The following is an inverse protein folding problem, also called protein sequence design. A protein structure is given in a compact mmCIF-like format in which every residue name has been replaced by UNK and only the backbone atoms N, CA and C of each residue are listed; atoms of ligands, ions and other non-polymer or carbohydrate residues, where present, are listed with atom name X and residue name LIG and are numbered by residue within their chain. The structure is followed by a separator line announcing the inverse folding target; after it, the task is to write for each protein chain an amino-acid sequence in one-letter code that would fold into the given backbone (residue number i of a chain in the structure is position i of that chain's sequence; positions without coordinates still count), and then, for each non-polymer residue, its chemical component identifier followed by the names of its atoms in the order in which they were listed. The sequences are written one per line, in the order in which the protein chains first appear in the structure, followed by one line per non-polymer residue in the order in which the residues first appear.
data_IF_115989414725
#
_entry.id   IF_115989414725
#
_cell.length_a   1.000
_cell.length_b   1.000
_cell.length_c   1.000
_cell.angle_alpha   90.00
_cell.angle_beta   90.00
_cell.angle_gamma   90.00
#
_symmetry.space_group_name_H-M   'P 1'
#
loop_
_entity.id
_entity.type
_entity.pdbx_description
1 polymer ?
#
# COMPACT_ATOMS: atom_id res chain seq x y z
N UNK A 1 17.96 -8.32 -9.04
CA UNK A 1 16.98 -9.63 -9.42
C UNK A 1 18.21 -10.53 -8.97
N UNK A 2 17.03 -11.44 -8.28
CA UNK A 2 17.27 -12.66 -7.46
C UNK A 2 16.74 -14.10 -8.58
N UNK A 3 17.72 -14.92 -7.79
CA UNK A 3 18.04 -16.02 -8.10
C UNK A 3 16.86 -17.34 -8.67
N UNK A 4 15.76 -17.02 -8.03
CA UNK A 4 14.41 -18.00 -8.30
C UNK A 4 13.32 -17.88 -9.40
N UNK A 5 13.48 -18.44 -10.32
CA UNK A 5 12.29 -18.60 -11.16
C UNK A 5 11.00 -18.86 -10.89
N UNK A 6 11.04 -19.13 -9.42
CA UNK A 6 9.84 -19.10 -8.64
C UNK A 6 9.59 -19.05 -7.13
N UNK A 7 8.91 -18.31 -6.41
CA UNK A 7 8.89 -18.40 -4.72
C UNK A 7 7.62 -19.09 -4.64
N UNK A 8 7.64 -19.61 -3.01
CA UNK A 8 6.57 -20.10 -2.53
C UNK A 8 6.72 -19.13 -1.27
N UNK A 9 5.54 -18.37 -1.15
CA UNK A 9 5.26 -17.45 0.42
C UNK A 9 4.55 -18.61 1.12
N UNK A 10 4.87 -18.20 2.48
CA UNK A 10 4.48 -19.60 3.38
C UNK A 10 3.93 -18.66 4.83
N UNK A 11 2.57 -18.76 5.26
CA UNK A 11 2.05 -18.40 6.73
C UNK A 11 1.35 -19.61 7.53
N UNK A 12 2.59 -19.40 8.86
CA UNK A 12 1.86 -20.50 9.46
C UNK A 12 1.27 -22.45 8.89
N UNK A 13 2.25 -22.39 8.13
CA UNK A 13 2.08 -23.45 8.15
C UNK A 13 1.33 -23.55 6.22
N UNK A 14 0.41 -22.89 6.22
CA UNK A 14 -0.15 -22.68 4.70
C UNK A 14 0.92 -21.98 3.56
N UNK A 15 0.41 -21.95 2.17
CA UNK A 15 0.46 -21.78 1.10
C UNK A 15 0.33 -20.83 0.97
N UNK A 16 0.79 -19.04 1.04
CA UNK A 16 -0.11 -17.94 0.55
C UNK A 16 -0.28 -17.98 -1.09
N UNK A 17 0.97 -18.19 -1.12
CA UNK A 17 1.13 -17.54 -2.45
C UNK A 17 2.43 -18.19 -3.28
N UNK A 18 2.09 -18.82 -4.44
CA UNK A 18 3.13 -19.40 -5.29
C UNK A 18 3.14 -18.73 -6.76
N UNK A 19 4.58 -17.74 -7.24
CA UNK A 19 4.63 -17.53 -7.85
C UNK A 19 6.04 -16.21 -8.85
N UNK A 20 6.32 -16.01 -9.67
CA UNK A 20 7.46 -15.93 -10.22
C UNK A 20 7.77 -14.43 -9.40
N UNK A 21 8.89 -14.08 -8.86
CA UNK A 21 9.37 -13.06 -7.90
C UNK A 21 8.90 -11.30 -8.44
N UNK A 22 8.48 -11.24 -9.33
CA UNK A 22 8.02 -10.13 -9.63
C UNK A 22 6.53 -9.97 -9.83
N UNK A 23 5.82 -11.29 -10.03
CA UNK A 23 4.47 -11.45 -9.97
C UNK A 23 4.05 -11.76 -8.43
N UNK A 24 4.32 -12.11 -7.31
CA UNK A 24 4.02 -12.08 -6.25
C UNK A 24 4.46 -10.75 -5.63
N UNK A 25 5.37 -9.82 -6.46
CA UNK A 25 5.92 -8.38 -5.95
C UNK A 25 4.39 -7.46 -6.42
N UNK A 26 4.09 -7.31 -7.87
CA UNK A 26 3.20 -6.51 -8.22
C UNK A 26 1.80 -7.16 -8.05
N UNK A 27 1.74 -8.23 -7.94
CA UNK A 27 0.00 -8.64 -7.79
C UNK A 27 0.74 -9.76 -6.38
N UNK A 28 0.24 -9.31 -4.96
CA UNK A 28 0.01 -9.65 -4.08
C UNK A 28 -1.23 -10.69 -3.58
N UNK A 29 -1.23 -12.08 -3.66
CA UNK A 29 -3.15 -12.48 -3.17
C UNK A 29 -3.54 -12.05 -2.09
N UNK A 30 -2.66 -11.59 -0.77
CA UNK A 30 -3.26 -10.97 0.06
C UNK A 30 -2.69 -9.69 0.48
N UNK A 31 -2.99 -9.46 1.90
CA UNK A 31 -2.10 -7.88 2.88
C UNK A 31 -0.91 -8.68 3.28
N UNK A 32 -1.07 -10.25 3.73
CA UNK A 32 0.32 -10.52 4.33
C UNK A 32 1.86 -10.39 3.08
N UNK A 33 1.16 -11.53 2.30
CA UNK A 33 2.47 -11.49 1.26
C UNK A 33 2.95 -9.50 0.55
N UNK A 34 1.89 -9.22 0.52
CA UNK A 34 2.00 -7.76 0.36
C UNK A 34 2.59 -6.74 0.95
N UNK A 35 2.77 -7.12 2.48
CA UNK A 35 3.75 -6.71 3.64
C UNK A 35 4.94 -7.41 3.46
N UNK A 36 5.14 -8.77 3.00
CA UNK A 36 6.06 -9.71 3.61
C UNK A 36 7.01 -9.68 2.22
N UNK A 37 6.42 -9.33 1.23
CA UNK A 37 7.69 -9.56 -0.28
C UNK A 37 7.40 -7.19 -0.63
N UNK A 38 9.06 -7.44 -0.47
CA UNK A 38 9.40 -5.84 -0.49
C UNK A 38 10.21 -5.19 0.81
N UNK A 39 10.88 -4.14 0.10
CA UNK A 39 11.85 -3.84 1.39
C UNK A 39 12.03 -2.00 0.60
N UNK A 40 11.59 -1.18 1.21
CA UNK A 40 10.41 -1.34 2.47
C UNK A 40 9.09 -2.45 2.36
N UNK A 41 7.98 -2.46 2.79
CA UNK A 41 7.32 -3.69 2.63
C UNK A 41 6.18 -2.63 1.76
N UNK A 42 4.96 -3.04 1.30
CA UNK A 42 3.92 -2.15 0.78
C UNK A 42 3.32 -1.78 2.19
N UNK A 43 2.64 -0.49 2.40
CA UNK A 43 1.95 0.56 3.19
C UNK A 43 0.13 -0.22 2.91
N UNK A 44 -0.50 -0.17 3.60
CA UNK A 44 -1.60 -0.40 4.11
C UNK A 44 -2.63 0.11 5.19
N UNK A 45 -3.62 0.48 4.49
CA UNK A 45 -4.85 1.33 4.99
C UNK A 45 -5.92 0.70 5.01
N UNK A 46 -6.54 0.54 6.44
CA UNK A 46 -8.11 -0.02 6.06
C UNK A 46 -9.05 1.43 6.02
N UNK A 47 -10.33 1.16 5.44
CA UNK A 47 -10.81 1.76 4.84
C UNK A 47 -11.90 1.48 4.19
N UNK A 48 -13.32 2.17 4.06
CA UNK A 48 -14.36 1.84 3.10
C UNK A 48 -14.41 2.51 1.73
N UNK A 49 -14.61 2.03 0.50
CA UNK A 49 -14.78 2.67 -0.68
C UNK A 49 -16.10 3.28 -0.64
N UNK A 50 -15.84 4.88 -1.27
CA UNK A 50 -16.85 5.85 -1.22
C UNK A 50 -18.21 4.88 -1.71
N UNK A 51 -19.41 5.39 -1.54
CA UNK A 51 -20.38 5.00 -1.67
C UNK A 51 -21.38 6.06 -3.01
N UNK A 52 -21.04 7.48 -3.26
CA UNK A 52 -21.36 8.04 -3.87
C UNK A 52 -20.94 8.34 -5.28
N UNK A 53 -19.78 7.37 -5.84
CA UNK A 53 -19.47 7.07 -7.24
C UNK A 53 -17.88 8.08 -7.03
N UNK A 54 -17.49 8.60 -6.32
CA UNK A 54 -15.91 8.73 -6.33
C UNK A 54 -15.25 7.93 -5.88
N UNK A 55 -14.11 7.66 -6.94
CA UNK A 55 -13.17 6.54 -6.44
C UNK A 55 -11.83 6.91 -5.77
N UNK A 56 -12.83 7.05 -4.39
CA UNK A 56 -11.81 6.83 -3.37
C UNK A 56 -11.80 5.94 -1.90
N UNK A 57 -11.06 5.93 -1.62
CA UNK A 57 -11.37 4.80 0.11
C UNK A 57 -11.35 6.14 0.82
N UNK A 58 -11.95 6.13 2.34
CA UNK A 58 -11.98 6.88 3.15
C UNK A 58 -11.63 5.80 4.24
N UNK A 59 -10.73 6.26 4.77
CA UNK A 59 -10.14 5.08 6.47
C UNK A 59 -10.72 5.89 7.09
N UNK A 60 -10.51 5.33 8.16
CA UNK A 60 -11.35 5.59 9.71
C UNK A 60 -10.92 6.92 10.28
N UNK A 61 -9.18 7.84 10.25
CA UNK A 61 -8.81 8.47 10.55
C UNK A 61 -9.24 9.97 9.46
N UNK A 62 -9.75 9.42 8.45
CA UNK A 62 -11.03 10.67 7.62
C UNK A 62 -9.88 11.05 6.93
N UNK A 63 -8.43 10.32 6.49
CA UNK A 63 -8.05 10.71 5.36
C UNK A 63 -8.85 9.57 4.01
N UNK A 64 -8.91 10.30 3.12
CA UNK A 64 -9.06 10.24 1.76
C UNK A 64 -8.18 9.55 0.23
N UNK A 65 -8.54 8.38 0.38
CA UNK A 65 -6.90 8.04 -0.93
C UNK A 65 -7.55 7.68 -2.02
N UNK A 66 -6.57 7.90 -3.01
CA UNK A 66 -7.64 7.94 -4.41
C UNK A 66 -7.31 6.53 -5.33
N UNK A 67 -8.10 6.00 -5.83
CA UNK A 67 -8.12 4.84 -6.10
C UNK A 67 -8.59 5.16 -7.76
N UNK A 68 -7.61 4.65 -9.14
CA UNK A 68 -7.48 5.04 -10.59
C UNK A 68 -9.30 4.42 -10.80
N UNK A 69 -8.56 2.85 -10.50
CA UNK A 69 -9.92 2.02 -11.22
C UNK A 69 -10.79 1.31 -10.18
N UNK A 70 -11.48 1.93 -8.91
CA UNK A 70 -12.86 1.06 -8.41
C UNK A 70 -13.46 0.25 -8.85
N UNK A 71 -13.26 -1.11 -8.55
CA UNK A 71 -14.56 -1.78 -9.26
C UNK A 71 -15.63 -2.15 -8.74
N UNK A 72 -16.65 -1.77 -9.35
CA UNK A 72 -18.21 -1.40 -9.22
C UNK A 72 -19.12 -1.36 -8.35
N UNK A 73 -18.33 -3.60 -8.08
CA UNK A 73 -18.82 -4.22 -7.28
C UNK A 73 -18.11 -3.88 -5.74
N UNK A 74 -17.44 -3.17 -5.66
CA UNK A 74 -16.78 -2.48 -3.88
C UNK A 74 -17.42 -1.19 -3.35
N UNK A 75 -17.92 -0.75 -3.96
CA UNK A 75 -18.92 0.49 -3.59
C UNK A 75 -19.58 0.40 -1.93
N UNK A 76 -19.23 1.22 -1.19
CA UNK A 76 -20.04 1.12 0.22
C UNK A 76 -19.15 0.01 1.22
N UNK A 77 -18.43 -1.05 0.65
CA UNK A 77 -17.40 -1.83 1.32
C UNK A 77 -16.26 -1.36 1.99
N UNK A 78 -16.35 -2.13 2.98
CA UNK A 78 -14.97 -2.48 3.66
C UNK A 78 -14.05 -3.08 2.99
N UNK A 79 -12.62 -2.00 2.63
CA UNK A 79 -11.46 -2.83 1.43
C UNK A 79 -10.25 -2.40 2.23
N UNK A 80 -9.67 -3.04 1.98
CA UNK A 80 -7.70 -2.89 1.74
C UNK A 80 -7.38 -2.40 1.55
N UNK A 81 -6.51 -1.04 1.07
CA UNK A 81 -6.02 -0.08 0.18
C UNK A 81 -4.34 -0.69 0.62
N UNK A 82 -3.70 -0.69 -0.52
CA UNK A 82 -2.47 -1.19 -0.05
C UNK A 82 -1.79 -0.39 -1.02
N UNK A 83 -0.30 0.11 -1.16
CA UNK A 83 0.19 1.19 -2.09
C UNK A 83 2.01 0.90 -1.63
N UNK A 84 2.24 1.06 -2.56
CA UNK A 84 4.08 0.40 -2.01
C UNK A 84 4.63 2.19 -2.12
N UNK A 85 5.77 1.89 -1.43
CA UNK A 85 6.52 3.18 -0.91
C UNK A 85 6.86 4.46 -2.17
N UNK A 86 7.62 3.50 -2.97
CA UNK A 86 8.19 4.01 -4.83
C UNK A 86 7.01 4.68 -5.36
N UNK A 87 5.74 4.37 -5.57
CA UNK A 87 4.48 5.01 -6.11
C UNK A 87 3.97 6.15 -5.12
N UNK A 88 4.55 6.90 -3.82
CA UNK A 88 3.95 8.04 -3.71
C UNK A 88 5.58 9.44 -3.92
N UNK A 89 4.55 10.05 -4.07
CA UNK A 89 5.85 11.40 -4.44
C UNK A 89 5.05 12.37 -3.51
N UNK A 90 5.94 13.28 -3.74
CA UNK A 90 5.84 14.55 -3.31
C UNK A 90 5.16 15.89 -4.20
N UNK A 91 4.04 15.95 -3.82
CA UNK A 91 3.27 16.87 -4.29
C UNK A 91 2.49 18.11 -3.27
N UNK A 92 2.63 19.47 -3.91
CA UNK A 92 2.12 20.44 -2.76
C UNK A 92 0.25 20.65 -2.57
N UNK A 93 0.31 19.83 -3.68
CA UNK A 93 -1.52 19.53 -3.78
C UNK A 93 -2.15 18.35 -3.13
N UNK A 94 -0.92 17.39 -2.60
CA UNK A 94 -1.12 15.99 -1.84
C UNK A 94 -1.82 16.18 -0.52
N UNK A 95 -1.93 14.81 0.09
CA UNK A 95 -2.41 14.90 0.99
C UNK A 95 -0.95 15.51 2.78
N UNK A 96 -1.74 16.00 3.31
CA UNK A 96 -0.85 16.42 4.46
C UNK A 96 -0.24 15.23 5.21
N UNK A 97 0.88 15.19 5.40
CA UNK A 97 1.78 14.56 6.52
C UNK A 97 2.66 14.66 7.15
N UNK A 98 3.36 14.55 8.26
CA UNK A 98 4.02 15.20 9.36
C UNK A 98 6.16 14.21 8.70
N UNK A 99 6.75 14.66 8.17
CA UNK A 99 7.71 13.86 8.60
C UNK A 99 8.13 13.44 9.65
N UNK A 100 8.57 12.27 10.71
CA UNK A 100 8.82 11.72 11.71
C UNK A 100 10.21 11.45 11.73
N UNK A 101 10.79 10.88 10.50
CA UNK A 101 11.95 9.83 10.41
C UNK A 101 12.49 9.88 8.88
N UNK A 102 13.78 10.39 8.53
CA UNK A 102 14.55 10.12 7.13
C UNK A 102 15.68 9.75 7.68
N UNK A 103 16.06 8.68 6.64
CA UNK A 103 16.92 7.51 7.28
C UNK A 103 17.18 7.52 5.59
N UNK A 104 18.76 7.95 5.23
CA UNK A 104 19.57 7.70 4.53
C UNK A 104 20.08 6.01 4.23
N UNK A 105 19.23 5.55 3.13
CA UNK A 105 20.02 3.97 2.73
C UNK A 105 20.81 3.93 1.83
N UNK A 106 22.17 5.05 1.25
CA UNK A 106 22.70 5.00 0.66
C UNK A 106 22.39 5.77 -0.78
N UNK A 107 21.91 5.56 -2.16
CA UNK A 107 21.80 5.76 -3.05
C UNK A 107 20.31 6.42 -2.68
N UNK A 108 19.32 5.89 -1.65
CA UNK A 108 17.73 6.33 -1.36
C UNK A 108 17.57 6.88 0.19
N UNK A 109 16.78 7.15 0.03
CA UNK A 109 16.33 8.42 1.38
C UNK A 109 15.12 7.60 1.87
N UNK A 110 15.00 6.76 2.56
CA UNK A 110 13.43 6.74 3.27
C UNK A 110 13.01 7.44 4.27
N UNK A 111 11.69 7.79 4.47
CA UNK A 111 10.83 8.93 4.82
C UNK A 111 9.94 8.44 5.66
N UNK A 112 9.93 8.31 6.65
CA UNK A 112 8.62 7.60 7.65
C UNK A 112 7.81 9.00 7.80
N UNK A 113 6.29 9.04 7.14
CA UNK A 113 5.51 10.28 7.36
C UNK A 113 4.39 9.46 8.21
N UNK A 114 4.10 10.20 8.92
CA UNK A 114 2.60 10.51 9.84
C UNK A 114 1.92 10.77 9.05
N UNK A 115 0.29 10.49 8.96
CA UNK A 115 -0.55 11.62 7.85
C UNK A 115 -1.46 12.07 9.05
N UNK A 116 -2.03 13.05 9.04
CA UNK A 116 -2.65 13.64 9.38
C UNK A 116 -4.06 14.44 8.77
N UNK A 117 -5.50 14.21 9.51
CA UNK A 117 -6.23 15.37 8.37
C UNK A 117 -6.32 16.59 9.50
N UNK A 118 -5.51 16.96 10.06
CA UNK A 118 -5.60 18.14 10.50
C UNK A 118 -4.32 18.99 9.61
N UNK A 119 -4.03 19.68 8.45
CA UNK A 119 -2.65 20.37 8.41
C UNK A 119 -2.85 22.04 9.30
N UNK A 120 -1.71 21.36 10.11
CA UNK A 120 -1.56 22.73 10.93
C UNK A 120 -0.30 23.59 10.17
#
# INVERSE_FOLDING_TARGET
MTMADKIVVMHNGAIEQIGAPLEVYDRPANPFVAQFIGSPAMNIFRGRMDSQGRSVVETAEGISLPVANAPAGLRGRQVVYGIRPEHISLDPKGLGAEIVVVEPTGPETQVTLRMSVTCH
#
